data_IF_500538933430
#
_entry.id   IF_500538933430
#
_cell.length_a   1.000
_cell.length_b   1.000
_cell.length_c   1.000
_cell.angle_alpha   90.00
_cell.angle_beta   90.00
_cell.angle_gamma   90.00
#
_symmetry.space_group_name_H-M   'P 1'
#
loop_
_entity.id
_entity.type
_entity.pdbx_description
1 polymer ?
#
# COMPACT_ATOMS: atom_id res chain seq x y z
N UNK A 1 44.72 -16.37 -11.96
CA UNK A 1 42.95 -16.94 -12.45
C UNK A 1 41.94 -15.92 -11.11
N UNK A 2 41.27 -15.45 -11.32
CA UNK A 2 41.10 -14.38 -10.87
C UNK A 2 40.19 -14.74 -9.65
N UNK A 3 40.01 -14.62 -8.77
CA UNK A 3 39.42 -14.80 -7.51
C UNK A 3 37.69 -14.00 -7.13
N UNK A 4 36.40 -14.41 -7.30
CA UNK A 4 35.71 -13.97 -7.51
C UNK A 4 35.45 -13.65 -5.58
N UNK A 5 34.97 -12.28 -5.65
CA UNK A 5 34.54 -11.90 -3.96
C UNK A 5 33.13 -12.53 -3.80
N UNK A 6 33.02 -13.42 -2.71
CA UNK A 6 31.41 -13.53 -2.29
C UNK A 6 30.60 -12.29 -2.26
N UNK A 7 29.49 -11.49 -2.82
CA UNK A 7 29.09 -10.25 -2.75
C UNK A 7 27.95 -10.82 -1.28
N UNK A 8 27.99 -10.21 -0.18
CA UNK A 8 27.50 -10.24 1.19
C UNK A 8 26.10 -10.26 0.53
N UNK A 9 25.00 -10.21 0.56
CA UNK A 9 23.71 -10.32 0.96
C UNK A 9 23.66 -9.22 1.76
N UNK A 10 22.99 -8.23 1.74
CA UNK A 10 22.29 -7.03 3.24
C UNK A 10 21.48 -8.35 3.69
N UNK A 11 21.51 -8.55 5.50
CA UNK A 11 20.96 -9.33 6.12
C UNK A 11 19.45 -8.36 6.41
N UNK A 12 18.28 -9.06 6.10
CA UNK A 12 16.97 -8.55 5.72
C UNK A 12 17.03 -7.76 7.17
N UNK A 13 17.12 -6.53 6.71
CA UNK A 13 16.61 -5.34 8.03
C UNK A 13 15.60 -6.04 8.94
N UNK A 14 15.66 -5.91 10.26
CA UNK A 14 15.22 -6.11 11.58
C UNK A 14 13.50 -6.13 11.18
N UNK A 15 12.64 -7.29 11.54
CA UNK A 15 11.42 -7.58 11.07
C UNK A 15 10.56 -5.98 11.70
N UNK A 16 10.08 -5.11 10.46
CA UNK A 16 9.60 -3.69 10.68
C UNK A 16 8.13 -4.25 11.12
N UNK A 17 8.11 -3.22 12.17
CA UNK A 17 6.97 -3.48 12.82
C UNK A 17 5.64 -3.40 11.82
N UNK A 18 4.60 -4.49 11.82
CA UNK A 18 3.19 -3.98 11.04
C UNK A 18 3.04 -3.40 10.98
N UNK A 19 2.93 -2.94 9.39
CA UNK A 19 2.34 -1.73 8.81
C UNK A 19 0.64 -1.77 8.85
N UNK A 20 0.48 -0.78 9.96
CA UNK A 20 -0.87 -0.57 10.21
C UNK A 20 -1.78 -0.02 9.04
N UNK A 21 -3.00 -0.37 8.29
CA UNK A 21 -3.62 0.04 7.72
C UNK A 21 -5.25 0.64 8.26
N UNK A 22 -5.27 1.89 8.16
CA UNK A 22 -6.40 2.46 8.45
C UNK A 22 -7.52 1.85 7.89
N UNK A 23 -8.70 1.61 8.41
CA UNK A 23 -9.99 0.58 7.87
C UNK A 23 -10.73 2.19 7.85
N UNK A 24 -11.47 2.13 6.85
CA UNK A 24 -12.67 3.20 6.55
C UNK A 24 -13.59 2.79 7.59
N UNK A 25 -14.62 3.79 8.22
CA UNK A 25 -15.58 3.44 8.51
C UNK A 25 -17.14 3.04 7.66
N UNK A 26 -17.13 1.24 7.53
CA UNK A 26 -17.94 0.24 6.97
C UNK A 26 -19.18 1.50 6.64
N UNK A 27 -20.26 1.84 7.09
CA UNK A 27 -21.54 2.38 6.57
C UNK A 27 -20.92 3.73 5.90
N UNK A 28 -20.01 4.38 6.34
CA UNK A 28 -19.50 5.87 5.48
C UNK A 28 -18.98 4.90 3.89
N UNK A 29 -18.05 4.12 4.07
CA UNK A 29 -17.44 3.55 3.10
C UNK A 29 -19.15 2.76 1.82
N UNK A 30 -20.35 2.26 2.55
CA UNK A 30 -21.18 1.86 2.08
C UNK A 30 -21.60 2.71 1.39
N UNK A 31 -22.31 4.03 1.79
CA UNK A 31 -22.53 5.31 0.80
C UNK A 31 -21.68 6.03 -0.09
N UNK A 32 -20.08 5.65 -0.01
CA UNK A 32 -19.53 6.20 -1.25
C UNK A 32 -19.41 5.81 -2.47
N UNK A 33 -19.62 6.50 -3.40
CA UNK A 33 -19.55 6.46 -5.10
C UNK A 33 -18.09 6.91 -5.30
N UNK A 34 -17.25 5.51 -5.11
CA UNK A 34 -15.96 5.51 -6.27
C UNK A 34 -15.97 5.99 -7.38
N UNK A 35 -16.79 6.17 -7.99
CA UNK A 35 -16.66 7.39 -9.40
C UNK A 35 -16.38 8.63 -9.45
N UNK A 36 -16.90 8.95 -8.52
CA UNK A 36 -17.04 10.23 -8.02
C UNK A 36 -15.34 10.97 -7.51
N UNK A 37 -14.40 9.28 -7.84
CA UNK A 37 -12.86 10.08 -7.17
C UNK A 37 -12.29 9.26 -8.22
N UNK A 38 -11.47 10.37 -8.59
CA UNK A 38 -10.61 9.68 -9.74
C UNK A 38 -8.67 10.10 -9.19
N UNK A 39 -7.80 8.57 -9.68
CA UNK A 39 -6.75 9.08 -8.88
C UNK A 39 -5.81 9.33 -9.91
N UNK A 40 -5.31 10.93 -9.36
CA UNK A 40 -4.47 11.77 -10.22
C UNK A 40 -2.99 11.53 -10.30
N UNK A 41 -2.40 10.74 -8.85
CA UNK A 41 -0.98 10.46 -8.80
C UNK A 41 -0.87 8.89 -9.17
N UNK A 42 -2.02 8.23 -9.85
CA UNK A 42 -1.84 6.59 -10.20
C UNK A 42 -1.00 6.11 -8.64
N UNK A 43 -1.65 6.24 -7.51
CA UNK A 43 -1.12 5.78 -6.65
C UNK A 43 -1.23 4.28 -6.26
N UNK A 44 -1.75 3.43 -6.83
CA UNK A 44 -1.86 2.20 -7.28
C UNK A 44 -2.03 1.38 -5.76
N UNK A 45 -2.67 0.26 -5.26
CA UNK A 45 -2.46 -0.54 -3.94
C UNK A 45 -0.89 -0.68 -4.00
N UNK A 46 -0.51 -1.25 -2.51
CA UNK A 46 0.68 -1.43 -2.12
C UNK A 46 0.53 -3.33 -2.09
N UNK A 47 1.77 -4.14 -2.41
CA UNK A 47 1.39 -5.43 -2.75
C UNK A 47 0.53 -6.13 -1.08
N UNK A 48 1.22 -5.29 0.05
CA UNK A 48 0.21 -5.99 1.27
C UNK A 48 -0.93 -5.23 1.99
N UNK A 49 -1.48 -4.30 0.89
CA UNK A 49 -2.84 -3.45 1.47
C UNK A 49 -4.08 -4.32 1.54
N UNK A 50 -4.18 -4.80 2.04
CA UNK A 50 -5.76 -5.79 2.85
C UNK A 50 -6.96 -4.71 1.98
N UNK A 51 -6.91 -3.62 1.90
CA UNK A 51 -8.33 -2.43 1.43
C UNK A 51 -8.54 -3.36 0.17
N UNK A 52 -9.85 -3.13 -0.10
CA UNK A 52 -10.51 -2.80 -1.61
C UNK A 52 -10.47 -1.35 -2.45
N UNK A 53 -10.47 -1.36 -3.53
CA UNK A 53 -9.92 -0.18 -4.38
C UNK A 53 -10.86 1.06 -3.83
N UNK A 54 -12.30 0.48 -3.74
CA UNK A 54 -13.31 1.62 -3.00
C UNK A 54 -12.74 1.92 -1.63
N UNK A 55 -12.46 1.92 -1.01
CA UNK A 55 -11.70 1.81 0.61
C UNK A 55 -10.88 2.51 0.45
N UNK A 56 -9.72 2.30 -0.41
CA UNK A 56 -8.17 3.13 -0.44
C UNK A 56 -8.88 4.42 -1.34
N UNK A 57 -10.16 4.39 -1.91
CA UNK A 57 -10.33 6.09 -2.66
C UNK A 57 -11.28 6.39 -1.97
N UNK A 58 -11.74 6.04 -0.94
CA UNK A 58 -12.42 6.93 -0.10
C UNK A 58 -11.08 7.46 0.94
N UNK A 59 -10.57 6.46 1.34
CA UNK A 59 -9.32 7.36 2.25
C UNK A 59 -8.42 8.06 2.22
N UNK A 60 -8.28 8.17 0.48
CA UNK A 60 -7.25 8.89 -0.54
C UNK A 60 -8.02 10.73 -0.29
N UNK A 61 -7.35 11.54 0.16
CA UNK A 61 -7.11 12.85 0.54
C UNK A 61 -6.97 13.59 -1.24
N UNK A 62 -6.26 12.99 -2.26
CA UNK A 62 -5.44 13.61 -3.41
C UNK A 62 -6.34 12.66 -4.38
N UNK A 63 -7.01 12.05 -5.03
CA UNK A 63 -8.40 11.44 -5.18
C UNK A 63 -9.42 12.46 -5.12
#
# INVERSE_FOLDING_TARGET
MKSKTPKVKPAQAEAQAPIEWPRADPDALAAFDPGTKVCTMNCGPHAHDPRSREERLFLCTDC
#
